data_IF_110675888778
#
_entry.id   IF_110675888778
#
_cell.length_a   1.000
_cell.length_b   1.000
_cell.length_c   1.000
_cell.angle_alpha   90.00
_cell.angle_beta   90.00
_cell.angle_gamma   90.00
#
_symmetry.space_group_name_H-M   'P 1'
#
loop_
_entity.id
_entity.type
_entity.pdbx_description
1 polymer ?
#
# COMPACT_ATOMS: atom_id res chain seq x y z
N UNK A 1 -1.65 11.72 -63.42
CA UNK A 1 -2.50 11.59 -62.34
C UNK A 1 -1.82 13.49 -62.29
N UNK A 2 -2.98 14.09 -62.20
CA UNK A 2 -2.57 15.44 -61.81
C UNK A 2 -2.09 16.39 -60.45
N UNK A 3 -1.25 17.31 -60.73
CA UNK A 3 -0.54 17.63 -59.31
C UNK A 3 -1.27 18.25 -58.53
N UNK A 4 -2.41 18.45 -58.59
CA UNK A 4 -3.51 18.66 -57.52
C UNK A 4 -3.87 17.82 -56.48
N UNK A 5 -3.98 16.23 -57.10
CA UNK A 5 -3.80 15.34 -56.05
C UNK A 5 -2.63 15.07 -55.40
N UNK A 6 -1.75 14.86 -55.88
CA UNK A 6 -0.51 14.82 -55.08
C UNK A 6 -0.08 15.80 -54.05
N UNK A 7 -0.93 16.86 -54.26
CA UNK A 7 -0.14 17.80 -53.20
C UNK A 7 -1.31 17.87 -52.53
N UNK A 8 -2.76 17.36 -52.17
CA UNK A 8 -3.53 16.40 -51.52
C UNK A 8 -3.24 15.79 -50.39
N UNK A 9 -2.65 14.97 -50.97
CA UNK A 9 -1.84 13.38 -50.67
C UNK A 9 -0.99 13.82 -49.52
N UNK A 10 0.01 14.96 -49.90
CA UNK A 10 0.99 15.18 -49.27
C UNK A 10 0.72 16.12 -48.09
N UNK A 11 -0.08 17.07 -48.47
CA UNK A 11 -0.80 17.19 -46.88
C UNK A 11 -1.56 16.55 -46.25
N UNK A 12 -2.12 15.83 -46.52
CA UNK A 12 -2.82 14.72 -45.56
C UNK A 12 -1.81 14.02 -44.92
N UNK A 13 -0.81 13.13 -45.56
CA UNK A 13 -0.04 12.85 -44.88
C UNK A 13 0.81 13.72 -44.01
N UNK A 14 1.39 14.84 -44.22
CA UNK A 14 1.92 15.50 -42.51
C UNK A 14 1.10 15.98 -41.58
N UNK A 15 -0.49 15.98 -42.22
CA UNK A 15 -1.21 16.31 -40.84
C UNK A 15 -1.45 14.76 -40.04
N UNK A 16 -1.56 13.84 -40.65
CA UNK A 16 -1.59 12.87 -39.80
C UNK A 16 -0.30 12.31 -38.80
N UNK A 17 0.98 12.76 -39.62
CA UNK A 17 2.28 12.75 -38.63
C UNK A 17 2.14 13.38 -37.82
N UNK A 18 1.71 14.65 -38.03
CA UNK A 18 1.54 15.66 -36.93
C UNK A 18 0.55 15.73 -35.48
N UNK A 19 -0.72 14.37 -35.85
CA UNK A 19 -1.34 13.99 -35.02
C UNK A 19 -0.84 12.72 -34.00
N UNK A 20 -0.47 12.32 -34.61
CA UNK A 20 0.63 11.17 -33.62
C UNK A 20 1.59 11.39 -33.18
N UNK A 21 2.53 12.66 -33.04
CA UNK A 21 3.50 13.32 -32.63
C UNK A 21 3.25 14.00 -31.30
N UNK A 22 2.08 13.84 -30.99
CA UNK A 22 1.18 14.85 -30.02
C UNK A 22 0.92 13.91 -29.10
N UNK A 23 0.69 12.66 -29.23
CA UNK A 23 0.35 11.56 -28.34
C UNK A 23 1.63 11.23 -27.44
N UNK A 24 2.74 11.74 -28.07
CA UNK A 24 4.19 11.24 -26.89
C UNK A 24 4.37 11.75 -25.81
N UNK A 25 3.42 13.27 -25.02
CA UNK A 25 3.37 13.38 -24.22
C UNK A 25 3.24 12.62 -22.94
N UNK A 26 4.89 12.63 -22.33
CA UNK A 26 4.97 12.29 -21.05
C UNK A 26 3.91 11.78 -20.34
N UNK A 27 3.25 10.95 -20.28
CA UNK A 27 2.18 10.33 -19.21
C UNK A 27 3.43 9.79 -18.17
N UNK A 28 4.10 10.51 -17.02
CA UNK A 28 4.75 10.53 -16.11
C UNK A 28 3.85 8.93 -15.19
N UNK A 29 4.67 8.27 -15.30
CA UNK A 29 3.96 6.55 -14.88
C UNK A 29 3.34 7.47 -13.33
N UNK A 30 2.33 7.45 -13.19
CA UNK A 30 2.06 7.94 -11.55
C UNK A 30 2.65 6.72 -10.89
N UNK A 31 3.84 6.93 -10.32
CA UNK A 31 4.32 5.99 -9.22
C UNK A 31 3.74 5.70 -8.41
N UNK A 32 3.21 4.40 -8.76
CA UNK A 32 2.82 3.40 -7.66
C UNK A 32 2.89 3.36 -6.21
N UNK A 33 2.00 3.47 -4.94
CA UNK A 33 2.12 3.47 -3.37
C UNK A 33 3.27 2.06 -3.66
N UNK A 34 4.38 2.46 -2.34
CA UNK A 34 5.50 0.98 -1.86
C UNK A 34 5.27 1.13 -0.40
N UNK A 35 6.31 0.15 0.00
CA UNK A 35 6.41 0.59 1.06
C UNK A 35 7.91 1.09 0.95
N UNK A 36 7.91 2.16 1.73
CA UNK A 36 9.50 3.07 1.94
C UNK A 36 10.58 2.18 2.83
N UNK A 37 9.86 2.22 4.40
CA UNK A 37 10.36 1.46 5.31
C UNK A 37 9.67 0.32 6.23
N UNK A 38 10.25 -0.40 6.97
CA UNK A 38 9.30 -1.32 7.96
C UNK A 38 10.02 -1.53 9.23
N UNK A 39 9.32 -1.35 10.13
CA UNK A 39 10.08 -1.80 11.46
C UNK A 39 9.34 -2.60 11.96
N UNK A 40 9.55 -3.80 12.74
CA UNK A 40 8.74 -4.77 13.54
C UNK A 40 10.01 -4.88 14.84
N UNK A 41 8.87 -4.49 15.96
CA UNK A 41 9.39 -4.45 17.21
C UNK A 41 10.13 -5.92 17.72
N UNK A 42 10.62 -6.31 19.13
CA UNK A 42 10.82 -7.58 19.86
C UNK A 42 9.32 -8.23 20.26
N UNK A 43 9.25 -9.47 20.64
CA UNK A 43 8.27 -9.98 21.42
C UNK A 43 8.21 -9.36 22.78
N UNK A 44 6.79 -8.42 22.37
CA UNK A 44 6.33 -7.79 24.07
C UNK A 44 5.68 -8.42 24.94
N UNK A 45 4.70 -8.84 24.64
CA UNK A 45 3.74 -9.92 25.51
C UNK A 45 3.66 -11.32 25.06
N UNK A 46 3.91 -12.53 24.98
CA UNK A 46 3.81 -13.96 25.16
C UNK A 46 2.39 -14.30 25.69
N UNK A 47 1.50 -14.18 24.98
CA UNK A 47 0.27 -15.06 25.08
C UNK A 47 -0.02 -16.67 24.90
N UNK A 48 0.04 -17.19 25.98
CA UNK A 48 0.01 -19.23 26.07
C UNK A 48 -1.30 -18.99 25.62
N UNK A 49 -2.01 -20.08 24.37
CA UNK A 49 -2.98 -20.02 23.86
C UNK A 49 -4.09 -19.87 24.76
N UNK A 50 -5.57 -19.13 25.40
CA UNK A 50 -6.41 -19.17 25.91
C UNK A 50 -7.41 -17.79 25.46
N UNK A 51 -8.41 -17.97 24.88
CA UNK A 51 -9.77 -17.11 25.22
C UNK A 51 -9.30 -15.67 24.50
N UNK A 52 -9.67 -15.48 23.35
CA UNK A 52 -9.80 -13.95 22.90
C UNK A 52 -7.99 -13.53 22.38
N UNK A 53 -7.72 -13.05 20.98
CA UNK A 53 -6.39 -12.03 20.83
C UNK A 53 -6.80 -10.84 21.62
N UNK A 54 -6.45 -10.19 22.13
CA UNK A 54 -5.81 -8.76 22.57
C UNK A 54 -6.79 -7.99 21.49
N UNK A 55 -6.95 -6.92 21.57
CA UNK A 55 -7.66 -5.88 20.66
C UNK A 55 -6.65 -5.25 19.78
N UNK A 56 -6.07 -5.66 18.77
CA UNK A 56 -4.82 -4.54 17.92
C UNK A 56 -5.58 -3.60 17.60
N UNK A 57 -4.93 -2.41 17.58
CA UNK A 57 -5.35 -0.75 17.12
C UNK A 57 -4.17 -0.73 16.51
N UNK A 58 -4.99 -0.12 15.31
CA UNK A 58 -3.95 0.56 13.96
C UNK A 58 -4.30 1.86 14.23
N UNK A 59 -2.59 2.67 14.30
CA UNK A 59 -3.03 4.43 14.33
C UNK A 59 -2.59 4.41 12.72
N UNK A 60 -2.90 5.41 11.56
CA UNK A 60 -2.65 6.42 10.88
C UNK A 60 -2.57 7.53 10.74
N UNK A 61 -0.72 8.13 10.51
CA UNK A 61 -0.08 9.36 10.36
C UNK A 61 0.49 9.60 9.22
N UNK A 62 0.36 11.13 8.84
CA UNK A 62 1.05 11.65 7.81
C UNK A 62 2.44 11.91 8.04
N UNK A 63 3.37 11.23 7.64
CA UNK A 63 4.37 11.71 7.97
C UNK A 63 5.23 12.83 6.99
N UNK A 64 4.73 12.73 5.45
CA UNK A 64 4.78 13.86 4.89
C UNK A 64 4.07 13.91 3.60
N UNK A 65 4.07 14.94 2.39
CA UNK A 65 3.09 15.18 1.85
C UNK A 65 2.94 13.90 0.90
N UNK A 66 3.65 13.48 0.56
CA UNK A 66 3.58 11.87 -0.24
C UNK A 66 4.00 11.08 0.80
N UNK A 67 3.90 10.37 1.93
CA UNK A 67 4.28 9.21 3.12
C UNK A 67 3.06 9.18 4.21
N UNK A 68 2.75 8.16 4.01
CA UNK A 68 1.34 7.88 5.01
C UNK A 68 2.46 6.21 6.07
N UNK A 69 2.23 6.71 7.15
CA UNK A 69 2.67 5.80 8.80
C UNK A 69 1.66 4.80 9.13
N UNK A 70 1.55 3.38 9.29
CA UNK A 70 0.47 2.64 9.57
C UNK A 70 1.43 1.97 10.62
N UNK A 71 0.71 2.07 12.03
CA UNK A 71 1.51 1.91 12.91
C UNK A 71 0.55 0.48 14.08
N UNK A 72 1.05 -0.54 14.15
CA UNK A 72 -0.38 -1.56 14.49
C UNK A 72 0.46 -1.73 16.31
N UNK A 73 -0.66 -2.15 17.35
CA UNK A 73 -0.05 -2.02 18.87
C UNK A 73 0.25 -3.58 19.29
N UNK A 74 -0.32 -4.16 18.69
CA UNK A 74 -0.10 -5.85 18.96
C UNK A 74 -0.53 -7.10 18.17
N UNK A 75 -0.05 -6.86 17.11
CA UNK A 75 -0.21 -7.79 16.17
C UNK A 75 0.44 -9.06 16.43
N UNK A 76 -1.00 -10.27 16.36
CA UNK A 76 -0.04 -11.42 17.26
C UNK A 76 0.58 -12.48 16.31
N UNK A 77 2.06 -13.26 16.34
CA UNK A 77 2.44 -13.54 15.22
C UNK A 77 3.09 -14.88 16.28
N UNK A 78 2.82 -16.10 16.06
CA UNK A 78 4.09 -17.29 16.46
C UNK A 78 5.25 -17.20 17.00
N UNK A 79 5.61 -17.62 18.84
CA UNK A 79 6.74 -16.91 18.98
C UNK A 79 7.81 -17.83 18.01
N UNK A 80 9.42 -17.47 18.27
CA UNK A 80 9.95 -17.52 17.41
C UNK A 80 10.16 -17.72 15.90
N UNK A 81 9.20 -16.59 15.78
CA UNK A 81 8.65 -15.79 14.22
C UNK A 81 10.13 -14.83 14.18
N UNK A 82 11.44 -14.93 13.57
CA UNK A 82 13.16 -14.00 13.47
C UNK A 82 11.95 -13.02 12.38
N UNK A 83 11.29 -13.28 11.23
CA UNK A 83 11.32 -12.33 10.37
C UNK A 83 10.20 -11.84 10.10
N UNK A 84 9.47 -10.82 9.90
CA UNK A 84 8.47 -10.77 9.07
C UNK A 84 8.34 -9.11 8.18
N UNK A 85 8.22 -9.49 6.80
CA UNK A 85 8.27 -8.90 5.54
C UNK A 85 6.87 -8.47 5.18
N UNK A 86 6.31 -7.21 5.01
CA UNK A 86 5.33 -6.76 4.54
C UNK A 86 5.47 -6.67 2.54
N UNK A 87 3.98 -7.23 2.39
CA UNK A 87 4.63 -7.36 0.83
C UNK A 87 3.10 -6.72 0.34
N UNK A 88 3.44 -5.66 -0.40
CA UNK A 88 2.37 -4.82 -1.05
C UNK A 88 1.86 -5.13 -2.73
N UNK A 89 0.28 -4.82 -2.35
CA UNK A 89 -0.11 -4.75 -3.86
C UNK A 89 -1.02 -3.75 -4.06
N UNK A 90 -0.78 -2.60 -4.95
CA UNK A 90 -1.50 -1.84 -5.12
C UNK A 90 -2.12 -1.39 -6.53
N UNK A 91 -3.20 -1.60 -6.57
CA UNK A 91 -3.95 -0.96 -7.48
C UNK A 91 -4.84 -0.04 -7.43
N UNK A 92 -4.75 1.30 -8.18
CA UNK A 92 -5.50 2.36 -8.22
C UNK A 92 -5.63 3.19 -6.81
N UNK A 93 -6.85 2.43 -5.69
CA UNK A 93 -6.83 3.08 -4.88
C UNK A 93 -6.91 2.13 -3.27
N UNK A 94 -6.68 0.87 -4.09
CA UNK A 94 -6.58 -0.22 -3.26
C UNK A 94 -5.68 -0.50 -3.08
N UNK A 95 -5.38 -0.86 -2.34
CA UNK A 95 -3.86 -0.91 -0.98
C UNK A 95 -4.12 -2.46 -0.59
N UNK A 96 -3.42 -3.10 -0.91
CA UNK A 96 -3.16 -4.85 0.40
C UNK A 96 -2.05 -4.64 0.20
N UNK A 97 -1.76 -5.42 1.85
CA UNK A 97 -0.38 -5.44 2.43
C UNK A 97 -0.33 -6.51 2.90
N UNK A 98 0.62 -7.69 2.86
CA UNK A 98 0.50 -8.77 3.15
C UNK A 98 1.41 -8.90 3.80
N UNK A 99 1.54 -9.44 5.28
CA UNK A 99 3.06 -9.69 6.16
C UNK A 99 2.97 -10.97 6.04
N UNK A 100 3.92 -11.43 5.43
CA UNK A 100 4.47 -12.21 5.24
C UNK A 100 5.59 -12.85 6.30
N UNK A 101 5.76 -13.90 6.72
CA UNK A 101 6.61 -14.72 8.09
C UNK A 101 6.69 -15.98 7.35
N UNK A 102 7.87 -17.13 8.60
CA UNK A 102 8.23 -18.38 8.24
C UNK A 102 7.14 -18.64 9.48
N UNK A 103 6.27 -19.36 9.74
CA UNK A 103 5.85 -20.20 10.77
C UNK A 103 6.93 -20.84 11.30
N UNK A 104 6.84 -20.77 13.23
CA UNK A 104 7.87 -21.02 13.75
C UNK A 104 7.61 -22.72 14.51
N UNK A 105 6.45 -23.00 14.40
CA UNK A 105 5.43 -24.47 15.04
C UNK A 105 5.50 -24.43 16.67
N UNK A 106 6.06 -22.95 17.20
CA UNK A 106 5.80 -22.66 18.17
C UNK A 106 4.29 -22.26 18.74
N UNK A 107 3.57 -23.16 20.32
CA UNK A 107 2.83 -23.02 20.40
C UNK A 107 1.93 -22.15 20.92
N UNK A 108 2.84 -21.11 21.29
CA UNK A 108 2.49 -19.69 21.90
C UNK A 108 2.38 -18.38 20.71
N UNK A 109 2.04 -17.50 20.75
CA UNK A 109 1.70 -16.52 20.02
C UNK A 109 2.20 -15.07 21.08
N UNK A 110 2.68 -14.08 20.12
CA UNK A 110 3.56 -13.17 20.28
C UNK A 110 3.32 -12.01 20.00
N UNK A 111 2.76 -11.04 20.87
CA UNK A 111 2.54 -9.53 20.27
C UNK A 111 3.88 -8.42 19.86
N UNK A 112 3.77 -7.52 18.77
CA UNK A 112 4.58 -7.10 18.01
C UNK A 112 4.28 -5.64 17.63
N UNK A 113 4.62 -4.83 17.93
CA UNK A 113 4.32 -3.54 17.61
C UNK A 113 4.98 -3.23 15.50
N UNK A 114 3.89 -2.79 14.90
CA UNK A 114 4.52 -2.77 13.40
C UNK A 114 3.97 -1.62 13.38
N UNK A 115 5.11 -1.31 12.48
CA UNK A 115 5.35 0.58 11.41
C UNK A 115 5.79 0.12 10.16
N UNK A 116 4.58 0.43 9.37
CA UNK A 116 4.76 0.73 7.99
C UNK A 116 4.76 1.95 7.27
N UNK A 117 5.64 2.35 6.46
CA UNK A 117 5.60 3.33 6.48
C UNK A 117 5.74 3.29 4.74
N UNK A 118 4.38 4.03 4.04
CA UNK A 118 3.72 3.86 2.43
C UNK A 118 4.94 5.02 1.75
N UNK A 119 4.97 5.51 1.05
CA UNK A 119 5.38 6.60 -0.01
C UNK A 119 4.64 6.18 -1.29
N UNK A 120 4.52 7.47 -1.86
CA UNK A 120 4.12 7.83 -3.70
C UNK A 120 2.07 7.82 -3.35
N UNK A 121 1.98 8.04 -2.55
CA UNK A 121 0.42 8.38 -2.05
C UNK A 121 0.29 10.29 -2.34
N UNK A 122 -0.70 10.11 -3.16
CA UNK A 122 -1.50 11.87 -3.75
C UNK A 122 -2.42 12.33 -2.47
N UNK A 123 -1.90 13.09 -2.22
CA UNK A 123 -2.70 14.40 -1.51
C UNK A 123 -4.56 14.55 -1.67
N UNK A 124 -5.25 14.57 -1.11
CA UNK A 124 -6.64 14.64 -1.27
C UNK A 124 -7.06 13.18 -1.84
N UNK A 125 -6.57 12.22 -2.35
CA UNK A 125 -6.80 10.67 -2.46
C UNK A 125 -7.33 10.22 -1.31
N UNK A 126 -8.26 8.91 -1.42
CA UNK A 126 -9.24 8.01 -0.48
C UNK A 126 -8.36 6.79 -1.18
N UNK A 127 -8.10 6.23 0.06
CA UNK A 127 -7.29 5.00 -0.43
C UNK A 127 -7.91 3.35 0.68
N UNK A 128 -8.33 2.27 0.13
CA UNK A 128 -8.67 1.53 0.82
C UNK A 128 -7.52 0.21 1.04
N UNK A 129 -7.65 0.19 2.34
CA UNK A 129 -6.44 -0.54 3.09
C UNK A 129 -6.97 -2.22 3.22
N UNK A 130 -6.14 -2.93 3.08
CA UNK A 130 -6.65 -4.00 3.62
C UNK A 130 -4.80 -4.61 3.61
N UNK A 131 -4.77 -5.20 5.30
CA UNK A 131 -3.45 -5.49 6.21
C UNK A 131 -4.16 -7.36 6.08
N UNK A 132 -3.41 -8.10 5.48
CA UNK A 132 -3.63 -9.67 5.64
C UNK A 132 -2.42 -10.05 6.45
N UNK A 133 -3.02 -11.25 6.67
CA UNK A 133 -1.75 -12.05 7.72
C UNK A 133 -2.15 -13.28 7.68
N UNK A 134 -1.26 -14.40 6.59
CA UNK A 134 -1.92 -15.83 6.76
C UNK A 134 -3.10 -15.81 5.78
N UNK A 135 -2.89 -15.15 4.39
CA UNK A 135 -3.68 -14.99 3.67
C UNK A 135 -5.49 -14.40 3.84
N UNK A 136 -5.50 -14.01 5.51
CA UNK A 136 -6.37 -13.83 5.57
C UNK A 136 -6.60 -12.25 6.02
N UNK A 137 -7.88 -11.29 5.61
CA UNK A 137 -7.63 -10.11 6.15
C UNK A 137 -7.52 -10.29 7.37
N UNK A 138 -7.06 -9.03 7.89
CA UNK A 138 -6.12 -8.85 9.46
C UNK A 138 -7.37 -7.22 9.91
N UNK A 139 -7.20 -6.62 8.70
CA UNK A 139 -7.88 -5.62 9.01
C UNK A 139 -8.23 -4.64 7.64
N UNK A 140 -9.45 -4.29 7.79
CA UNK A 140 -9.54 -3.32 6.85
C UNK A 140 -10.18 -1.70 6.94
N UNK A 141 -9.84 -0.69 6.39
CA UNK A 141 -9.97 0.69 6.95
C UNK A 141 -9.86 1.68 5.65
N UNK A 142 -10.32 2.59 5.46
CA UNK A 142 -10.59 3.78 4.66
C UNK A 142 -9.72 5.00 4.84
N UNK A 143 -8.70 5.67 4.24
CA UNK A 143 -8.19 6.56 4.42
C UNK A 143 -8.25 7.76 3.49
N UNK A 144 -8.70 9.03 4.10
CA UNK A 144 -8.43 9.92 2.79
C UNK A 144 -7.01 10.65 2.79
N UNK A 145 -5.92 10.28 2.27
CA UNK A 145 -4.62 10.94 2.92
C UNK A 145 -4.26 12.53 2.37
N UNK A 146 -3.91 12.92 3.50
CA UNK A 146 -4.41 14.82 3.70
C UNK A 146 -3.00 15.18 4.75
N UNK A 147 -2.34 15.79 4.66
CA UNK A 147 -1.15 16.89 5.46
C UNK A 147 -1.13 16.66 6.71
N UNK A 148 -2.62 16.29 7.48
CA UNK A 148 -2.43 15.84 9.11
C UNK A 148 -3.61 14.70 9.25
N UNK A 149 -3.53 14.09 8.65
CA UNK A 149 -4.03 12.17 8.46
C UNK A 149 -3.33 11.95 10.08
N UNK A 150 -4.46 11.83 11.05
CA UNK A 150 -4.09 11.50 12.48
C UNK A 150 -5.31 10.39 12.74
N UNK A 151 -6.15 9.37 12.37
CA UNK A 151 -6.79 8.35 12.79
C UNK A 151 -6.38 6.99 13.70
N UNK A 152 -7.28 6.43 14.08
CA UNK A 152 -7.13 5.42 14.53
C UNK A 152 -8.30 4.30 14.62
N UNK A 153 -7.78 3.02 14.30
CA UNK A 153 -8.93 2.24 13.85
C UNK A 153 -8.65 0.82 15.23
N UNK A 154 -9.89 0.31 15.54
CA UNK A 154 -9.48 -0.97 16.72
C UNK A 154 -10.13 -1.72 15.75
N UNK A 155 -9.24 -3.12 15.91
CA UNK A 155 -10.00 -4.42 15.53
C UNK A 155 -11.25 -4.68 16.50
N UNK A 156 -12.22 -4.86 16.34
CA UNK A 156 -13.48 -5.33 16.92
C UNK A 156 -13.14 -6.96 16.45
N UNK A 157 -13.48 -7.94 17.56
CA UNK A 157 -13.52 -9.44 17.39
C UNK A 157 -14.75 -9.94 16.79
#
# INVERSE_FOLDING_TARGET
MNKSIKTIIALTALFVIGLLALEGCNKKEARQPKVSDFFVSECNDVVLHRDGEPNDTIYVTTVDNTKLKISTTNTQFPCGVDTIRPEIQAQEQNISIELLYVDSWADCLCGRHLDIILENLKLGQTYFFNIKKDERDYFQFEVTFGTETNLMFIREQ
#
